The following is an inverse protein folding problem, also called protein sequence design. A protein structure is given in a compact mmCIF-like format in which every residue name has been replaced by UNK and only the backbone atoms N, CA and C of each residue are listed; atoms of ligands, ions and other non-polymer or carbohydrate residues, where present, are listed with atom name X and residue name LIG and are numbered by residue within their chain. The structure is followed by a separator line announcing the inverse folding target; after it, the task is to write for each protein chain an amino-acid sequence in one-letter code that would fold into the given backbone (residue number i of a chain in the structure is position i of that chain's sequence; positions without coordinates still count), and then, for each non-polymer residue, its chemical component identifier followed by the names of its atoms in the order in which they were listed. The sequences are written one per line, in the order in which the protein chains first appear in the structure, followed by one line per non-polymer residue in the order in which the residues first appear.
data_IF_999815755846
#
_entry.id   IF_999815755846
#
_cell.length_a   1.000
_cell.length_b   1.000
_cell.length_c   1.000
_cell.angle_alpha   90.00
_cell.angle_beta   90.00
_cell.angle_gamma   90.00
#
_symmetry.space_group_name_H-M   'P 1'
#
loop_
_entity.id
_entity.type
_entity.pdbx_description
1 polymer ?
#
# COMPACT_ATOMS: atom_id res chain seq x y z
N UNK A 1 -19.47 -5.13 10.83
CA UNK A 1 -20.20 -4.31 10.89
C UNK A 1 -19.76 -4.08 9.14
N UNK A 2 -18.12 -3.21 8.80
CA UNK A 2 -18.18 -2.22 7.82
C UNK A 2 -18.30 -3.23 6.83
N UNK A 3 -17.89 -4.74 6.50
CA UNK A 3 -17.54 -5.29 5.31
C UNK A 3 -18.97 -5.77 4.92
N UNK A 4 -19.28 -6.17 5.94
CA UNK A 4 -21.16 -6.69 6.00
C UNK A 4 -22.18 -5.78 5.24
N UNK A 5 -21.60 -4.47 5.67
CA UNK A 5 -22.46 -3.03 4.58
C UNK A 5 -22.14 -2.97 3.78
N UNK A 6 -20.94 -3.72 3.20
CA UNK A 6 -20.05 -3.95 1.37
C UNK A 6 -20.81 -4.42 0.92
N UNK A 7 -20.62 -5.66 1.73
CA UNK A 7 -21.49 -7.06 0.75
C UNK A 7 -22.99 -6.96 0.06
N UNK A 8 -23.87 -6.59 1.44
CA UNK A 8 -25.30 -5.76 1.29
C UNK A 8 -25.53 -4.82 -0.04
N UNK A 9 -24.23 -3.86 0.06
CA UNK A 9 -24.51 -2.84 -0.76
C UNK A 9 -24.25 -3.30 -2.04
N UNK A 10 -23.71 -4.69 -2.13
CA UNK A 10 -23.48 -5.29 -3.86
C UNK A 10 -24.85 -6.29 -3.79
N UNK A 11 -25.79 -6.54 -2.81
CA UNK A 11 -26.36 -7.58 -2.96
C UNK A 11 -27.89 -6.47 -3.59
N UNK A 12 -28.10 -5.23 -3.23
CA UNK A 12 -28.83 -4.07 -3.25
C UNK A 12 -28.75 -3.37 -4.65
N UNK A 13 -27.02 -3.33 -5.18
CA UNK A 13 -26.39 -2.40 -5.76
C UNK A 13 -27.02 -3.15 -7.36
N UNK A 14 -27.49 -2.55 -8.21
CA UNK A 14 -27.85 -2.56 -9.68
C UNK A 14 -26.36 -2.83 -10.44
N UNK A 15 -25.29 -2.55 -9.67
CA UNK A 15 -24.39 -2.73 -10.66
C UNK A 15 -23.26 -3.63 -10.37
N UNK A 16 -23.78 -4.54 -9.13
CA UNK A 16 -23.44 -5.87 -9.01
C UNK A 16 -21.85 -5.85 -8.61
N UNK A 17 -21.72 -4.07 -7.94
CA UNK A 17 -20.39 -4.51 -7.62
C UNK A 17 -20.02 -3.74 -6.06
N UNK A 18 -18.51 -4.09 -5.69
CA UNK A 18 -18.45 -3.93 -4.02
C UNK A 18 -18.21 -2.20 -4.34
N UNK A 19 -18.55 -1.10 -3.49
CA UNK A 19 -18.83 -0.30 -3.47
C UNK A 19 -17.26 0.84 -3.80
N UNK A 20 -16.96 1.11 -4.57
CA UNK A 20 -15.74 2.42 -4.76
C UNK A 20 -16.09 3.78 -4.08
N UNK A 21 -16.94 4.24 -4.13
CA UNK A 21 -16.80 5.80 -4.11
C UNK A 21 -18.62 5.94 -3.79
N UNK A 22 -18.89 5.17 -2.96
CA UNK A 22 -20.54 5.34 -2.28
C UNK A 22 -21.07 6.23 -1.73
N UNK A 23 -21.39 7.05 -1.60
CA UNK A 23 -22.09 8.67 -1.03
C UNK A 23 -23.61 8.48 -1.14
N UNK A 24 -24.28 8.50 0.14
CA UNK A 24 -25.54 8.24 0.67
C UNK A 24 -26.09 7.32 -0.15
N UNK A 25 -25.79 5.90 -0.46
CA UNK A 25 -26.12 4.71 -0.85
C UNK A 25 -26.14 4.79 -2.38
N UNK A 26 -25.72 5.66 -3.16
CA UNK A 26 -25.11 5.59 -4.44
C UNK A 26 -23.63 5.69 -4.47
N UNK A 27 -23.43 4.43 -5.88
CA UNK A 27 -21.64 4.58 -6.30
C UNK A 27 -22.18 5.89 -7.34
N UNK A 28 -20.88 6.58 -6.88
CA UNK A 28 -20.48 7.47 -8.02
C UNK A 28 -19.59 7.71 -8.61
N UNK A 29 -18.40 6.43 -8.60
CA UNK A 29 -17.19 6.39 -9.40
C UNK A 29 -16.13 7.28 -9.21
N UNK A 30 -15.89 7.92 -8.29
CA UNK A 30 -15.34 9.15 -8.45
C UNK A 30 -13.58 8.84 -8.45
N UNK A 31 -13.40 7.60 -7.35
CA UNK A 31 -12.40 6.93 -8.05
C UNK A 31 -11.94 5.39 -8.60
N UNK A 32 -10.57 5.24 -9.03
CA UNK A 32 -9.92 4.17 -9.88
C UNK A 32 -10.05 3.22 -9.18
N UNK A 33 -10.12 2.10 -9.70
CA UNK A 33 -10.15 0.47 -9.38
C UNK A 33 -10.91 0.31 -8.58
N UNK A 34 -10.99 -1.06 -7.88
CA UNK A 34 -11.87 -1.84 -7.38
C UNK A 34 -11.62 -2.14 -6.05
N UNK A 35 -11.25 -1.02 -5.14
CA UNK A 35 -10.33 -1.38 -3.80
C UNK A 35 -11.37 -2.04 -2.73
N UNK A 36 -12.56 -1.57 -3.12
CA UNK A 36 -13.83 -2.59 -2.22
C UNK A 36 -13.19 -4.18 -1.70
N UNK A 37 -12.59 -4.60 -2.87
CA UNK A 37 -12.33 -5.72 -2.72
C UNK A 37 -11.00 -6.14 -2.00
N UNK A 38 -9.89 -5.29 -1.80
CA UNK A 38 -8.91 -5.41 -0.65
C UNK A 38 -9.28 -5.31 0.20
N UNK A 39 -10.69 -4.31 0.95
CA UNK A 39 -10.66 -4.30 1.94
C UNK A 39 -11.61 -5.61 3.09
N UNK A 40 -12.27 -6.41 1.70
CA UNK A 40 -13.04 -7.58 2.09
C UNK A 40 -12.02 -9.01 2.06
N UNK A 41 -11.09 -8.53 1.39
CA UNK A 41 -9.85 -9.28 1.60
C UNK A 41 -8.88 -9.38 2.84
N UNK A 42 -8.83 -8.58 3.02
CA UNK A 42 -8.09 -8.07 4.62
C UNK A 42 -8.46 -8.33 5.22
N UNK A 43 -10.39 -8.38 5.65
CA UNK A 43 -11.21 -8.92 6.33
C UNK A 43 -10.65 -10.66 6.58
N UNK A 44 -10.88 -11.19 5.54
CA UNK A 44 -10.89 -13.12 5.49
C UNK A 44 -9.41 -13.15 5.96
N UNK A 45 -8.41 -12.31 5.35
CA UNK A 45 -7.39 -12.97 5.90
C UNK A 45 -6.97 -12.75 7.47
N UNK A 46 -7.67 -11.55 7.49
CA UNK A 46 -7.66 -11.62 9.39
C UNK A 46 -8.45 -12.18 10.28
N UNK A 47 -9.33 -13.26 9.20
CA UNK A 47 -9.90 -14.27 10.08
C UNK A 47 -11.37 -13.90 10.88
N UNK A 48 -12.08 -13.07 9.96
CA UNK A 48 -13.45 -12.39 10.29
C UNK A 48 -14.57 -13.20 9.17
N UNK A 49 -15.26 -14.41 9.96
CA UNK A 49 -15.92 -14.94 9.11
C UNK A 49 -16.76 -14.30 8.33
N UNK A 50 -17.14 -14.87 6.91
CA UNK A 50 -17.74 -13.93 6.03
C UNK A 50 -18.71 -15.00 5.36
N UNK A 51 -19.00 -14.56 4.90
CA UNK A 51 -20.12 -15.87 3.67
C UNK A 51 -19.36 -16.26 2.16
N UNK A 52 -18.40 -17.20 2.10
CA UNK A 52 -17.58 -17.32 1.22
C UNK A 52 -18.07 -16.86 -0.37
N UNK A 53 -19.05 -17.69 -0.45
CA UNK A 53 -19.55 -17.81 -1.65
C UNK A 53 -19.87 -16.31 -2.21
N UNK A 54 -20.79 -15.31 -1.67
CA UNK A 54 -20.86 -14.38 -1.95
C UNK A 54 -19.69 -13.47 -1.71
N UNK A 55 -18.60 -13.70 -0.87
CA UNK A 55 -17.32 -12.45 -0.81
C UNK A 55 -16.83 -12.85 -2.56
N UNK A 56 -16.84 -14.48 -2.98
CA UNK A 56 -16.18 -14.89 -3.99
C UNK A 56 -16.96 -14.14 -5.43
N UNK A 57 -18.23 -13.88 -5.04
CA UNK A 57 -19.07 -13.33 -6.50
C UNK A 57 -19.01 -12.03 -6.80
N UNK A 58 -19.27 -10.89 -5.68
CA UNK A 58 -18.91 -9.74 -5.33
C UNK A 58 -17.66 -9.42 -5.76
N UNK A 59 -16.64 -9.90 -5.32
CA UNK A 59 -15.49 -10.18 -5.77
C UNK A 59 -15.03 -10.28 -7.24
N UNK A 60 -15.62 -11.29 -7.83
CA UNK A 60 -15.95 -11.16 -9.51
C UNK A 60 -16.35 -10.50 -9.75
N UNK A 61 -17.37 -10.13 -9.74
CA UNK A 61 -18.00 -9.13 -10.81
C UNK A 61 -18.08 -7.63 -10.45
N UNK A 62 -17.22 -7.14 -9.17
CA UNK A 62 -16.56 -6.00 -9.25
C UNK A 62 -15.34 -5.76 -9.93
N UNK A 63 -14.58 -6.74 -10.10
CA UNK A 63 -13.27 -6.63 -11.24
C UNK A 63 -14.01 -6.76 -12.62
N UNK A 64 -14.72 -7.16 -12.86
CA UNK A 64 -15.34 -7.15 -14.24
C UNK A 64 -16.31 -6.78 -15.11
N UNK A 65 -16.90 -5.00 -14.53
CA UNK A 65 -17.73 -4.51 -15.07
C UNK A 65 -17.13 -3.54 -16.24
N UNK A 66 -17.94 -3.89 -17.34
CA UNK A 66 -17.63 -3.70 -18.65
C UNK A 66 -17.35 -2.70 -19.29
N UNK A 67 -18.17 -1.56 -18.33
CA UNK A 67 -18.33 -0.21 -18.62
C UNK A 67 -17.56 0.84 -17.79
N UNK A 68 -17.10 0.40 -16.57
CA UNK A 68 -16.17 0.94 -15.84
C UNK A 68 -14.07 1.13 -16.28
N UNK A 69 -14.17 1.95 -16.11
CA UNK A 69 -12.77 2.54 -16.14
C UNK A 69 -12.47 1.23 -17.12
N UNK A 70 -12.50 1.35 -18.25
CA UNK A 70 -11.90 0.25 -19.41
C UNK A 70 -11.24 -0.87 -18.99
N UNK A 71 -12.64 -1.58 -17.70
CA UNK A 71 -12.22 -2.94 -17.25
C UNK A 71 -11.81 -3.89 -18.70
N UNK A 72 -12.79 -3.98 -19.55
CA UNK A 72 -12.57 -5.47 -20.84
C UNK A 72 -11.38 -4.80 -21.38
N UNK A 73 -11.03 -3.40 -21.70
CA UNK A 73 -9.31 -3.82 -22.09
C UNK A 73 -8.02 -4.01 -21.31
N UNK A 74 -8.11 -3.68 -19.98
CA UNK A 74 -7.83 -4.45 -18.89
C UNK A 74 -7.27 -5.94 -18.92
N UNK A 75 -8.97 -6.38 -18.60
CA UNK A 75 -9.07 -7.94 -19.13
C UNK A 75 -8.30 -8.64 -20.38
N UNK A 76 -8.92 -7.99 -21.41
CA UNK A 76 -8.04 -8.36 -23.04
C UNK A 76 -6.37 -8.03 -22.85
N UNK A 77 -6.45 -7.08 -22.64
CA UNK A 77 -4.76 -6.75 -22.72
C UNK A 77 -3.24 -6.79 -21.71
N UNK A 78 -4.04 -7.08 -20.25
CA UNK A 78 -3.39 -6.78 -19.33
C UNK A 78 -3.23 -5.56 -18.61
N UNK A 79 -3.18 -4.34 -19.58
CA UNK A 79 -3.25 -3.17 -19.38
C UNK A 79 -4.37 -1.94 -20.08
N UNK A 80 -5.05 -0.69 -19.28
CA UNK A 80 -5.65 0.41 -19.85
C UNK A 80 -4.43 0.93 -20.30
N UNK A 81 -5.08 1.45 -22.04
CA UNK A 81 -4.16 2.17 -22.53
C UNK A 81 -4.51 3.72 -22.19
N UNK A 82 -3.65 4.78 -22.35
CA UNK A 82 -3.58 5.74 -22.24
C UNK A 82 -3.92 6.79 -23.01
N UNK A 83 -4.19 6.52 -24.21
CA UNK A 83 -5.18 7.11 -25.35
C UNK A 83 -6.57 6.54 -25.19
N UNK A 84 -6.91 5.97 -24.50
CA UNK A 84 -8.13 5.16 -23.80
C UNK A 84 -8.36 6.26 -22.78
N UNK A 85 -7.82 5.72 -21.68
CA UNK A 85 -7.67 6.80 -20.62
C UNK A 85 -6.58 7.71 -19.79
N UNK A 86 -6.62 9.06 -19.80
CA UNK A 86 -5.24 9.72 -19.34
C UNK A 86 -4.84 8.95 -18.06
N UNK A 87 -5.53 8.22 -17.28
CA UNK A 87 -5.20 7.79 -15.78
C UNK A 87 -4.93 6.08 -16.01
N UNK A 88 -4.77 5.75 -17.29
CA UNK A 88 -4.50 4.15 -17.73
C UNK A 88 -3.49 3.32 -16.86
N UNK A 89 -1.98 4.13 -16.80
CA UNK A 89 -1.14 3.59 -16.03
C UNK A 89 -1.26 3.35 -14.60
N UNK A 90 -2.07 4.17 -13.53
CA UNK A 90 -2.52 4.07 -12.16
C UNK A 90 -3.60 3.43 -12.59
N UNK A 91 -4.91 3.26 -12.86
CA UNK A 91 -5.61 2.23 -13.85
C UNK A 91 -5.34 0.54 -12.96
N UNK A 92 -4.47 0.83 -14.26
CA UNK A 92 -3.48 -1.16 -14.25
C UNK A 92 -2.96 -1.28 -13.24
N UNK A 93 -2.14 -0.04 -12.59
CA UNK A 93 -1.37 -0.86 -11.22
C UNK A 93 -2.21 -0.65 -10.03
N UNK A 94 -3.33 -0.54 -9.84
CA UNK A 94 -4.28 -0.15 -8.44
C UNK A 94 -5.24 -1.89 -8.66
N UNK A 95 -5.35 -1.87 -10.17
CA UNK A 95 -6.13 -2.88 -10.78
C UNK A 95 -5.30 -4.47 -10.22
N UNK A 96 -3.98 -4.33 -10.51
CA UNK A 96 -3.29 -5.67 -10.63
C UNK A 96 -3.08 -5.98 -9.05
N UNK A 97 -3.19 -4.62 -7.99
CA UNK A 97 -3.20 -5.01 -6.26
C UNK A 97 -4.54 -5.71 -6.38
N UNK A 98 -5.48 -5.19 -6.75
CA UNK A 98 -6.94 -5.59 -6.38
C UNK A 98 -7.03 -6.89 -6.84
N UNK A 99 -6.57 -7.66 -7.91
CA UNK A 99 -6.89 -8.92 -8.69
C UNK A 99 -5.94 -9.78 -7.44
N UNK A 100 -4.83 -9.34 -7.11
CA UNK A 100 -4.29 -9.99 -6.32
C UNK A 100 -4.69 -9.89 -5.15
N UNK A 101 -5.62 -9.54 -4.44
CA UNK A 101 -6.50 -9.43 -2.81
C UNK A 101 -7.56 -10.57 -3.80
N UNK A 102 -7.58 -10.38 -4.66
CA UNK A 102 -9.16 -11.82 -5.30
C UNK A 102 -8.51 -13.00 -5.00
N UNK A 103 -7.00 -13.32 -5.67
CA UNK A 103 -6.35 -14.30 -6.05
C UNK A 103 -6.12 -14.61 -4.29
N UNK A 104 -5.36 -14.25 -3.59
CA UNK A 104 -5.35 -14.63 -1.83
C UNK A 104 -6.71 -14.88 -1.74
N UNK A 105 -7.77 -14.49 -1.74
CA UNK A 105 -9.16 -14.60 -1.31
C UNK A 105 -9.54 -15.90 -1.27
N UNK A 106 -9.63 -16.30 -3.09
CA UNK A 106 -10.09 -17.39 -3.77
C UNK A 106 -8.60 -19.00 -3.40
N UNK A 107 -7.86 -18.49 -3.63
CA UNK A 107 -6.63 -19.28 -2.83
C UNK A 107 -6.88 -20.38 -1.30
N UNK A 108 -7.75 -18.73 -0.22
CA UNK A 108 -7.93 -19.71 0.55
C UNK A 108 -9.26 -19.93 1.23
N UNK A 109 -10.13 -19.53 -0.42
CA UNK A 109 -11.43 -20.14 0.05
C UNK A 109 -11.39 -22.17 -0.93
N UNK A 110 -10.12 -22.16 -1.48
CA UNK A 110 -9.94 -23.54 -2.07
C UNK A 110 -10.52 -23.00 -3.66
N UNK A 111 -10.82 -22.24 -4.55
CA UNK A 111 -11.65 -21.97 -5.20
C UNK A 111 -10.33 -21.77 -6.57
N UNK A 112 -9.60 -22.81 -6.90
CA UNK A 112 -8.10 -22.92 -7.71
C UNK A 112 -8.39 -22.21 -9.01
N UNK A 113 -9.47 -22.88 -10.01
CA UNK A 113 -9.95 -21.92 -10.83
C UNK A 113 -9.84 -20.92 -10.95
N UNK A 114 -10.50 -19.81 -9.69
CA UNK A 114 -10.26 -18.42 -9.82
C UNK A 114 -8.96 -17.88 -9.24
N UNK A 115 -8.46 -18.52 -8.48
CA UNK A 115 -7.24 -18.12 -8.04
C UNK A 115 -6.34 -18.16 -9.04
N UNK A 116 -6.43 -19.12 -10.54
CA UNK A 116 -5.02 -19.17 -11.34
C UNK A 116 -5.24 -17.93 -12.60
N UNK A 117 -6.58 -17.56 -11.96
CA UNK A 117 -7.18 -16.77 -13.35
C UNK A 117 -6.05 -15.20 -12.58
N UNK A 118 -6.83 -15.00 -11.02
CA UNK A 118 -6.71 -13.58 -10.59
C UNK A 118 -5.02 -13.84 -10.29
N UNK A 119 -4.36 -14.92 -10.02
CA UNK A 119 -2.65 -14.52 -10.07
C UNK A 119 -1.71 -14.14 -11.52
N UNK A 120 -2.55 -14.36 -12.30
CA UNK A 120 -2.31 -14.16 -12.95
C UNK A 120 -2.28 -12.28 -13.75
N UNK A 121 -3.51 -12.07 -13.79
CA UNK A 121 -3.90 -10.79 -13.58
C UNK A 121 -3.06 -9.72 -12.56
N UNK A 122 -2.90 -10.49 -11.18
CA UNK A 122 -2.17 -9.44 -10.51
C UNK A 122 -0.82 -9.59 -10.95
N UNK A 123 -0.13 -9.91 -11.84
CA UNK A 123 1.04 -9.64 -12.79
C UNK A 123 1.10 -8.81 -13.69
N UNK A 124 -0.50 -8.11 -14.07
CA UNK A 124 -0.13 -6.88 -15.09
C UNK A 124 0.16 -5.88 -15.03
N UNK A 125 0.70 -4.93 -13.65
CA UNK A 125 1.55 -4.10 -13.04
C UNK A 125 3.30 -4.38 -14.59
N UNK A 126 3.40 -5.79 -14.87
CA UNK A 126 4.93 -5.78 -15.53
C UNK A 126 4.45 -5.41 -16.62
N UNK A 127 3.45 -5.21 -17.47
CA UNK A 127 3.12 -4.46 -18.56
C UNK A 127 3.58 -3.73 -18.89
N UNK A 128 3.69 -2.71 -17.49
CA UNK A 128 3.70 -1.01 -18.16
C UNK A 128 5.31 -0.91 -17.50
N UNK A 129 6.37 -1.58 -16.95
CA UNK A 129 7.58 -1.42 -16.52
C UNK A 129 8.39 -1.44 -17.78
N UNK A 130 8.66 -0.04 -18.17
CA UNK A 130 10.46 -0.08 -18.63
C UNK A 130 11.29 -0.33 -18.31
N UNK A 131 11.61 -1.89 -18.41
CA UNK A 131 13.16 -2.16 -17.63
C UNK A 131 14.64 -1.05 -17.82
N UNK A 132 14.30 -0.70 -19.00
CA UNK A 132 15.36 0.35 -18.98
C UNK A 132 15.42 1.72 -18.19
N UNK A 133 14.34 2.19 -17.90
CA UNK A 133 13.99 3.17 -17.22
C UNK A 133 13.78 2.41 -15.90
N UNK A 134 13.45 1.75 -15.81
CA UNK A 134 12.97 1.48 -14.07
C UNK A 134 11.40 1.59 -13.46
N UNK A 135 10.67 2.47 -14.40
CA UNK A 135 9.84 3.24 -14.23
C UNK A 135 8.34 2.55 -14.87
N UNK A 136 7.10 2.40 -13.91
CA UNK A 136 6.18 2.05 -14.62
C UNK A 136 5.77 3.14 -16.16
N UNK A 137 5.41 3.44 -17.29
CA UNK A 137 5.38 3.99 -18.44
C UNK A 137 4.53 3.40 -19.03
N UNK A 138 3.33 4.65 -19.44
CA UNK A 138 2.03 4.25 -20.14
C UNK A 138 2.24 4.00 -21.51
N UNK A 139 1.15 2.77 -21.40
CA UNK A 139 1.19 2.46 -23.28
C UNK A 139 0.15 2.94 -23.77
N UNK A 140 0.12 2.70 -25.73
CA UNK A 140 -0.99 2.95 -26.12
C UNK A 140 -1.73 1.73 -26.61
N UNK A 141 -2.79 1.78 -27.33
CA UNK A 141 -3.59 0.56 -27.52
C UNK A 141 -2.99 0.03 -28.58
N UNK A 142 -2.07 0.36 -29.02
CA UNK A 142 -1.51 -0.28 -30.08
C UNK A 142 0.04 -1.62 -29.44
N UNK A 143 0.43 -0.98 -28.58
CA UNK A 143 1.10 -1.72 -27.60
C UNK A 143 2.47 -1.27 -27.54
N UNK A 144 2.42 0.63 -28.26
CA UNK A 144 3.62 1.35 -27.79
C UNK A 144 3.77 1.83 -26.98
N UNK A 145 5.09 2.56 -26.39
CA UNK A 145 5.47 3.08 -25.07
C UNK A 145 4.26 4.66 -25.62
N UNK A 146 4.37 5.55 -24.88
CA UNK A 146 3.77 7.39 -25.04
C UNK A 146 5.07 7.35 -24.80
N UNK A 147 4.96 8.11 -26.53
CA UNK A 147 5.80 9.58 -26.63
C UNK A 147 5.20 10.81 -26.43
N UNK A 148 5.98 12.16 -26.02
CA UNK A 148 7.17 11.58 -25.44
C UNK A 148 6.67 11.54 -23.91
N UNK A 149 8.13 11.12 -22.78
CA UNK A 149 7.74 10.63 -21.47
C UNK A 149 8.66 11.24 -20.67
N UNK A 150 7.57 11.68 -19.77
CA UNK A 150 8.62 12.69 -18.46
C UNK A 150 8.12 11.79 -16.89
N UNK A 151 9.17 10.85 -16.30
CA UNK A 151 8.48 10.42 -15.70
C UNK A 151 8.03 11.12 -14.32
N UNK A 152 8.17 13.25 -13.96
CA UNK A 152 7.69 13.51 -13.45
C UNK A 152 6.64 14.57 -14.28
N UNK A 153 5.87 14.19 -14.94
CA UNK A 153 4.45 14.22 -15.76
C UNK A 153 3.02 14.11 -14.97
N UNK A 154 2.14 14.85 -14.61
CA UNK A 154 1.14 14.50 -13.93
C UNK A 154 -0.13 14.65 -15.08
N UNK A 155 -1.56 14.36 -14.62
CA UNK A 155 -2.28 14.81 -15.31
C UNK A 155 -2.35 14.41 -16.96
N UNK A 156 -3.27 13.38 -17.34
CA UNK A 156 -3.30 13.07 -18.44
C UNK A 156 -1.89 12.35 -19.30
N UNK A 157 -0.86 12.36 -18.27
CA UNK A 157 0.43 11.27 -18.55
C UNK A 157 0.24 10.41 -18.34
N UNK A 158 -1.07 9.60 -17.96
CA UNK A 158 -1.02 8.28 -17.70
C UNK A 158 -1.15 8.00 -16.03
N UNK A 159 -1.07 8.76 -15.14
CA UNK A 159 -1.13 9.20 -13.78
C UNK A 159 -2.36 10.16 -13.16
N UNK A 160 -3.37 9.48 -12.26
CA UNK A 160 -3.87 10.25 -11.39
C UNK A 160 -3.35 10.47 -10.00
N UNK A 161 -3.61 12.11 -10.04
CA UNK A 161 -2.71 12.47 -8.47
C UNK A 161 -1.21 12.55 -8.14
N UNK A 162 -0.57 12.14 -9.45
CA UNK A 162 0.55 11.68 -8.86
C UNK A 162 1.76 11.91 -10.39
N UNK A 163 2.45 11.11 -10.93
CA UNK A 163 3.29 11.11 -11.92
C UNK A 163 4.32 9.68 -11.18
N UNK A 164 4.62 8.99 -12.40
CA UNK A 164 5.41 7.81 -12.53
C UNK A 164 6.56 7.41 -11.66
N UNK A 165 7.17 8.44 -11.11
CA UNK A 165 7.91 8.43 -9.73
C UNK A 165 6.98 7.84 -8.12
N UNK A 166 5.99 8.25 -8.17
CA UNK A 166 4.90 7.64 -6.98
C UNK A 166 4.41 6.37 -7.00
N UNK A 167 3.65 6.38 -8.45
CA UNK A 167 3.02 5.15 -9.09
C UNK A 167 3.84 4.27 -9.40
N UNK A 168 4.98 4.10 -9.60
CA UNK A 168 6.03 3.23 -10.03
C UNK A 168 6.04 2.33 -8.69
N UNK A 169 6.05 2.85 -7.67
CA UNK A 169 6.24 2.30 -6.32
C UNK A 169 4.49 1.71 -6.34
N UNK A 170 3.49 1.66 -6.55
CA UNK A 170 2.08 1.17 -6.18
C UNK A 170 2.18 -0.43 -6.49
N UNK A 171 3.04 -1.70 -6.48
CA UNK A 171 2.59 -2.56 -6.18
C UNK A 171 3.33 -3.28 -5.16
N UNK A 172 1.91 -3.06 -4.08
CA UNK A 172 2.18 -3.20 -2.18
C UNK A 172 2.69 -5.35 -2.42
N UNK A 173 1.86 -5.80 -3.19
CA UNK A 173 1.88 -6.86 -3.05
C UNK A 173 2.83 -8.21 -3.80
N UNK A 174 3.88 -7.62 -4.78
CA UNK A 174 4.71 -7.74 -5.25
C UNK A 174 5.88 -6.90 -5.11
N UNK A 175 7.04 -6.61 -4.39
CA UNK A 175 7.69 -5.89 -3.81
C UNK A 175 9.22 -6.47 -4.36
N UNK A 176 9.56 -8.01 -3.91
CA UNK A 176 10.28 -8.69 -4.27
C UNK A 176 10.45 -8.42 -6.60
N UNK A 177 9.59 -8.36 -6.75
CA UNK A 177 9.19 -8.58 -8.47
C UNK A 177 9.50 -7.08 -8.50
N UNK A 178 8.75 -5.67 -8.18
CA UNK A 178 9.35 -4.09 -8.24
C UNK A 178 10.81 -3.75 -8.08
N UNK A 179 11.43 -4.54 -7.35
CA UNK A 179 12.71 -4.57 -7.00
C UNK A 179 14.00 -5.15 -8.07
N UNK A 180 13.07 -6.36 -9.05
CA UNK A 180 14.32 -6.47 -9.98
C UNK A 180 13.86 -6.23 -11.35
N UNK A 181 12.30 -5.23 -11.46
CA UNK A 181 11.81 -4.42 -12.35
C UNK A 181 13.04 -3.29 -12.45
N UNK A 182 13.19 -2.57 -11.03
CA UNK A 182 14.01 -1.76 -10.78
C UNK A 182 15.51 -1.31 -11.31
N UNK A 183 15.60 -2.93 -11.34
CA UNK A 183 17.50 -3.44 -11.89
C UNK A 183 18.09 -3.63 -10.45
N UNK A 184 17.19 -4.15 -9.44
CA UNK A 184 17.67 -5.09 -8.30
C UNK A 184 17.80 -4.04 -6.79
N UNK A 185 18.03 -4.51 -5.76
CA UNK A 185 17.87 -4.06 -4.65
C UNK A 185 18.65 -2.74 -3.98
N UNK A 186 19.97 -2.44 -4.81
CA UNK A 186 20.84 -0.98 -4.51
C UNK A 186 20.09 -0.26 -5.26
N UNK A 187 19.47 -0.20 -6.17
CA UNK A 187 18.85 0.54 -7.51
C UNK A 187 17.37 1.18 -7.03
N UNK A 188 17.04 0.46 -6.26
CA UNK A 188 15.59 0.29 -6.09
C UNK A 188 15.54 1.10 -4.52
N UNK A 189 16.69 1.11 -3.74
CA UNK A 189 17.02 1.60 -2.13
C UNK A 189 17.35 3.17 -2.75
N UNK A 190 18.36 3.20 -3.84
CA UNK A 190 18.81 4.80 -4.43
C UNK A 190 17.52 5.60 -5.02
N UNK A 191 16.55 4.92 -5.52
CA UNK A 191 15.30 5.54 -6.15
C UNK A 191 14.25 6.10 -5.00
N UNK A 192 14.37 5.05 -4.28
CA UNK A 192 13.83 5.62 -2.98
C UNK A 192 14.13 6.96 -2.11
N UNK A 193 15.65 6.72 -1.84
CA UNK A 193 16.29 8.08 -1.47
C UNK A 193 16.39 8.95 -2.36
N UNK A 194 16.46 9.24 -3.47
CA UNK A 194 16.09 10.25 -4.57
C UNK A 194 14.34 10.74 -4.29
N UNK A 195 13.44 9.62 -4.24
CA UNK A 195 12.24 10.22 -4.19
C UNK A 195 12.15 11.30 -3.13
N UNK A 196 12.53 10.77 -1.60
CA UNK A 196 12.75 11.67 -0.55
C UNK A 196 13.80 12.89 -0.80
N UNK A 197 14.21 12.96 -1.45
CA UNK A 197 15.33 14.27 -1.33
C UNK A 197 15.29 15.38 -2.69
N UNK A 198 15.03 14.37 -3.91
CA UNK A 198 15.06 15.22 -4.75
C UNK A 198 14.01 16.59 -4.81
N UNK A 199 15.12 17.77 -5.49
CA UNK A 199 13.99 19.59 -5.66
C UNK A 199 13.12 19.05 -6.59
N UNK A 200 11.59 18.66 -6.25
CA UNK A 200 10.55 19.33 -7.51
C UNK A 200 10.23 20.48 -7.59
N UNK A 201 10.37 20.79 -8.73
CA UNK A 201 9.90 22.44 -9.92
C UNK A 201 8.44 22.29 -9.58
N UNK A 202 8.09 23.83 -9.45
CA UNK A 202 6.44 23.88 -9.38
C UNK A 202 5.63 23.31 -10.57
N UNK A 203 6.18 23.81 -11.64
CA UNK A 203 5.10 23.22 -12.67
C UNK A 203 5.31 21.55 -12.76
N UNK A 204 5.52 21.10 -11.94
CA UNK A 204 5.44 19.52 -11.69
C UNK A 204 4.23 19.40 -10.49
N UNK A 205 3.84 20.18 -10.01
CA UNK A 205 3.01 20.20 -8.92
C UNK A 205 1.94 20.01 -9.14
N UNK A 206 0.96 19.01 -8.70
CA UNK A 206 -0.57 18.55 -9.29
C UNK A 206 -1.68 19.51 -8.91
N UNK A 207 -1.91 20.95 -9.40
CA UNK A 207 -2.94 21.22 -9.36
C UNK A 207 -4.06 20.66 -8.52
N UNK A 208 -3.78 20.11 -7.90
CA UNK A 208 -4.79 19.37 -6.86
C UNK A 208 -5.00 19.86 -5.61
N UNK A 209 -6.44 20.10 -4.85
CA UNK A 209 -6.85 20.46 -3.41
C UNK A 209 -6.03 19.16 -2.47
N UNK A 210 -5.34 18.02 -2.81
CA UNK A 210 -5.08 17.05 -2.16
C UNK A 210 -3.81 16.98 -1.66
N UNK A 211 -3.20 17.70 -2.76
CA UNK A 211 -1.60 18.18 -3.19
C UNK A 211 -0.67 19.14 -2.37
N UNK A 212 -0.81 19.35 -1.03
CA UNK A 212 0.16 21.21 -0.78
C UNK A 212 1.10 20.94 -0.65
N UNK A 213 2.31 21.55 -0.56
CA UNK A 213 3.38 21.38 0.15
C UNK A 213 3.68 20.96 0.78
N UNK A 214 3.34 21.26 2.18
CA UNK A 214 3.17 20.96 3.34
C UNK A 214 3.56 19.19 3.42
N UNK A 215 2.50 18.36 2.42
CA UNK A 215 2.88 17.51 2.57
C UNK A 215 3.28 16.45 1.37
N UNK A 216 4.35 17.66 0.71
CA UNK A 216 5.63 17.03 0.10
C UNK A 216 6.83 17.17 0.68
N UNK A 217 7.48 15.33 0.50
CA UNK A 217 8.86 15.31 0.63
C UNK A 217 9.87 15.06 -0.23
N UNK A 218 10.85 15.97 -1.18
CA UNK A 218 11.01 15.77 -2.48
C UNK A 218 9.92 15.64 -3.32
N UNK A 219 9.53 14.21 -3.65
CA UNK A 219 8.63 13.97 -4.89
C UNK A 219 7.12 13.18 -4.19
N UNK A 220 7.70 12.81 -2.91
CA UNK A 220 7.18 11.75 -2.07
C UNK A 220 6.11 12.59 -1.17
N UNK A 221 4.73 12.75 -1.60
CA UNK A 221 3.30 13.09 -1.52
C UNK A 221 2.85 12.25 -0.62
N UNK A 222 2.70 12.80 0.76
CA UNK A 222 2.33 11.61 1.96
C UNK A 222 0.70 12.55 2.35
N UNK A 223 0.04 12.98 1.68
CA UNK A 223 -1.49 13.62 1.68
C UNK A 223 -2.24 12.90 0.45
N UNK A 224 -1.60 11.97 -0.19
CA UNK A 224 -1.99 10.99 -1.03
C UNK A 224 -1.77 9.50 -0.81
N UNK A 225 -3.01 8.60 -0.72
CA UNK A 225 -2.40 6.97 -0.36
C UNK A 225 -2.22 5.82 -1.10
N UNK A 226 -1.75 6.24 -2.40
CA UNK A 226 -0.55 5.48 -2.95
C UNK A 226 0.69 5.14 -2.36
N UNK A 227 1.20 6.72 -1.30
CA UNK A 227 2.65 6.74 -1.09
C UNK A 227 2.51 6.46 0.25
N UNK A 228 1.19 5.86 1.12
CA UNK A 228 1.73 5.97 2.62
C UNK A 228 2.24 4.32 2.75
N UNK A 229 2.29 3.58 1.86
CA UNK A 229 3.39 2.48 2.09
C UNK A 229 4.59 2.55 1.83
N UNK A 230 5.21 3.24 1.14
CA UNK A 230 6.20 3.58 0.23
C UNK A 230 7.45 3.67 1.52
N UNK A 231 7.39 4.40 2.65
CA UNK A 231 8.42 4.32 3.25
C UNK A 231 8.74 3.37 3.94
N UNK A 232 7.87 2.07 3.87
CA UNK A 232 7.95 1.04 4.86
C UNK A 232 8.54 -0.23 3.46
N UNK A 233 8.72 0.09 2.19
CA UNK A 233 9.01 -0.40 1.77
C UNK A 233 11.38 -1.07 1.51
N UNK A 234 11.69 0.09 2.09
CA UNK A 234 13.03 -0.20 2.83
C UNK A 234 13.47 -1.47 3.81
N UNK A 235 12.15 -2.17 4.19
CA UNK A 235 12.48 -3.67 4.61
C UNK A 235 12.28 -4.71 3.82
N UNK A 236 12.41 -4.11 2.49
CA UNK A 236 12.63 -5.37 1.77
C UNK A 236 14.33 -5.36 1.39
N UNK A 237 15.13 -4.51 1.62
CA UNK A 237 16.31 -4.25 1.12
C UNK A 237 17.25 -4.30 2.27
N UNK A 238 18.52 -4.52 1.87
CA UNK A 238 19.62 -4.43 3.01
C UNK A 238 19.73 -2.88 4.04
N UNK A 239 18.71 -2.35 3.96
CA UNK A 239 18.68 -0.71 4.49
C UNK A 239 17.35 -0.27 5.22
N UNK A 240 16.78 -1.57 6.15
CA UNK A 240 15.44 -1.16 6.83
C UNK A 240 15.42 -0.42 7.89
N UNK A 241 16.58 0.14 8.41
CA UNK A 241 16.24 1.59 9.11
C UNK A 241 16.40 2.84 8.83
N UNK A 242 16.30 2.91 7.05
CA UNK A 242 16.09 4.22 6.35
C UNK A 242 14.20 4.12 6.56
N UNK A 243 13.14 3.52 6.99
CA UNK A 243 12.57 3.12 7.11
C UNK A 243 11.98 3.60 8.51
N UNK A 244 13.03 3.21 9.57
CA UNK A 244 12.66 3.93 10.96
C UNK A 244 12.78 5.33 10.54
N UNK A 245 13.47 5.76 10.20
CA UNK A 245 13.65 7.15 9.45
C UNK A 245 13.01 8.60 9.31
N UNK A 246 12.83 8.15 7.79
CA UNK A 246 11.83 8.03 7.27
C UNK A 246 10.33 8.27 8.13
N UNK A 247 9.91 7.69 8.56
CA UNK A 247 8.52 7.63 9.26
C UNK A 247 8.29 8.63 10.27
N UNK A 248 9.60 8.81 10.75
CA UNK A 248 10.04 9.75 12.10
C UNK A 248 9.80 10.98 11.45
N UNK A 249 10.68 10.98 10.67
CA UNK A 249 10.46 12.35 9.68
C UNK A 249 9.46 12.98 8.97
N UNK A 250 8.32 12.04 8.40
CA UNK A 250 6.58 12.81 8.07
C UNK A 250 6.42 12.83 9.06
N UNK A 251 6.09 11.71 10.71
CA UNK A 251 5.25 12.04 11.69
C UNK A 251 6.04 13.53 12.05
N UNK A 252 7.03 13.92 12.48
CA UNK A 252 7.03 15.16 13.05
C UNK A 252 7.16 16.24 11.78
N UNK A 253 7.01 16.11 10.39
CA UNK A 253 6.65 17.24 9.77
C UNK A 253 5.96 17.45 9.23
N UNK A 254 4.68 16.47 8.94
CA UNK A 254 3.42 16.49 8.22
C UNK A 254 2.22 16.35 9.27
N UNK A 255 2.54 15.92 10.48
CA UNK A 255 1.40 15.86 11.41
C UNK A 255 1.68 16.96 12.65
N UNK A 256 0.41 17.77 12.88
CA UNK A 256 0.60 18.74 13.97
C UNK A 256 -0.90 18.70 14.85
N UNK A 257 -0.75 19.15 16.14
CA UNK A 257 -1.57 19.37 16.98
C UNK A 257 -2.14 20.49 17.14
N UNK A 258 -2.87 20.40 15.98
CA UNK A 258 -3.89 21.78 15.35
C UNK A 258 -5.05 21.34 14.97
N UNK A 259 -6.11 21.84 14.65
CA UNK A 259 -7.13 22.22 13.63
C UNK A 259 -6.88 21.38 12.44
N UNK A 260 -5.77 22.17 11.72
CA UNK A 260 -4.98 22.22 10.48
C UNK A 260 -3.79 20.98 10.68
N UNK A 261 -4.05 20.16 10.86
CA UNK A 261 -2.80 19.33 11.76
C UNK A 261 -2.75 17.95 10.48
N UNK A 262 -3.34 17.81 9.72
CA UNK A 262 -3.32 17.12 8.23
C UNK A 262 -2.70 18.09 7.40
N UNK A 263 -1.66 17.13 6.51
CA UNK A 263 -1.27 17.79 5.40
C UNK A 263 -1.96 17.17 4.19
N UNK A 264 -2.96 16.83 4.49
CA UNK A 264 -3.79 16.66 3.26
C UNK A 264 -5.30 16.31 3.50
N UNK A 265 -6.13 15.59 3.19
CA UNK A 265 -7.38 15.05 3.07
C UNK A 265 -7.50 13.73 4.45
N UNK A 266 -8.01 13.66 5.40
CA UNK A 266 -8.09 12.45 6.54
C UNK A 266 -8.75 11.62 5.58
N UNK A 267 -9.50 11.55 4.89
CA UNK A 267 -10.26 10.52 4.06
C UNK A 267 -10.66 9.43 4.68
N UNK A 268 -11.89 9.74 5.54
CA UNK A 268 -12.19 8.57 6.09
C UNK A 268 -11.56 8.05 7.77
N UNK A 269 -10.41 8.67 7.38
CA UNK A 269 -9.74 8.15 9.01
C UNK A 269 -8.26 7.61 8.42
N UNK A 270 -8.25 7.70 7.17
CA UNK A 270 -6.98 6.63 6.19
C UNK A 270 -5.59 7.50 7.05
N UNK A 271 -5.57 9.13 6.93
CA UNK A 271 -4.66 9.69 7.42
C UNK A 271 -4.14 9.86 9.08
N UNK A 272 -5.03 9.81 10.21
CA UNK A 272 -5.16 8.93 11.25
C UNK A 272 -4.51 7.65 11.41
N UNK A 273 -5.26 6.76 10.84
CA UNK A 273 -5.30 5.40 10.86
C UNK A 273 -3.41 5.15 10.77
N UNK A 274 -3.18 5.93 9.41
CA UNK A 274 -1.22 6.08 9.30
C UNK A 274 -0.67 6.08 10.24
N UNK A 275 -1.35 7.71 10.92
CA UNK A 275 -0.17 8.05 12.13
C UNK A 275 -0.15 7.25 13.55
N UNK A 276 -1.51 6.44 13.76
CA UNK A 276 -1.76 5.56 14.84
C UNK A 276 -0.94 4.22 14.27
N UNK A 277 -1.07 3.23 13.72
CA UNK A 277 -0.05 2.38 13.14
C UNK A 277 1.29 2.39 12.99
N UNK A 278 1.94 3.95 12.59
CA UNK A 278 2.93 4.52 12.41
C UNK A 278 3.47 4.55 13.81
N UNK A 279 2.91 5.11 14.72
CA UNK A 279 2.93 5.30 16.19
C UNK A 279 2.97 4.18 17.25
N UNK A 280 2.44 3.06 16.70
CA UNK A 280 2.71 1.61 17.12
C UNK A 280 3.84 1.17 16.80
N UNK A 281 4.59 1.65 15.34
CA UNK A 281 5.55 0.79 15.19
C UNK A 281 5.63 -0.11 14.09
N UNK A 282 4.20 0.12 13.88
CA UNK A 282 4.37 -1.05 12.12
C UNK A 282 3.25 -0.75 11.00
N UNK A 283 2.69 -1.01 10.42
CA UNK A 283 1.85 -0.48 9.09
C UNK A 283 1.69 -1.79 8.43
N UNK A 284 0.39 -1.72 7.47
CA UNK A 284 -0.26 -2.50 6.90
C UNK A 284 -0.18 -2.69 5.28
N UNK A 285 1.31 -2.59 5.07
CA UNK A 285 1.87 -1.97 3.86
C UNK A 285 1.22 -2.91 2.62
N UNK A 286 0.72 -4.11 2.95
CA UNK A 286 -0.49 -5.08 1.72
C UNK A 286 -1.47 -5.28 2.30
N UNK A 287 -2.67 -4.51 2.64
CA UNK A 287 -3.98 -5.39 2.79
C UNK A 287 -4.77 -6.44 2.11
N UNK A 288 -4.75 -7.41 2.67
CA UNK A 288 -4.83 -8.28 2.36
C UNK A 288 -3.95 -9.61 2.94
N UNK A 289 -2.80 -9.20 3.35
CA UNK A 289 -1.92 -9.93 4.19
C UNK A 289 -2.59 -10.30 5.45
N UNK A 290 -2.14 -10.87 6.55
CA UNK A 290 -2.16 -11.13 7.99
C UNK A 290 -0.76 -9.86 8.23
N UNK A 291 -0.11 -9.47 7.80
CA UNK A 291 1.34 -8.88 8.07
C UNK A 291 1.19 -7.65 8.70
N UNK A 292 1.54 -6.97 9.46
CA UNK A 292 2.07 -5.80 9.54
C UNK A 292 3.62 -5.32 9.65
N UNK A 293 4.32 -4.48 8.41
CA UNK A 293 5.75 -3.76 8.55
C UNK A 293 6.67 -3.68 9.45
N UNK A 294 7.44 -4.08 10.05
CA UNK A 294 8.12 -3.44 11.39
C UNK A 294 8.85 -1.73 10.85
N UNK A 295 8.37 -0.66 11.67
CA UNK A 295 8.69 0.88 11.76
C UNK A 295 9.55 0.49 13.03
N UNK A 296 9.30 1.94 13.38
CA UNK A 296 9.57 2.31 14.82
C UNK A 296 8.74 3.32 15.71
N UNK A 297 8.66 2.70 16.75
CA UNK A 297 7.55 3.00 17.49
C UNK A 297 7.24 4.94 18.20
N UNK A 298 6.80 5.53 18.36
CA UNK A 298 6.67 7.40 18.53
C UNK A 298 6.80 7.49 19.87
N UNK A 299 6.18 6.56 20.65
CA UNK A 299 5.71 6.99 22.23
C UNK A 299 6.55 5.67 22.90
N UNK A 300 7.34 6.09 24.03
CA UNK A 300 7.52 4.73 24.99
C UNK A 300 6.61 3.77 25.60
N UNK A 301 5.29 3.89 25.61
CA UNK A 301 4.09 3.05 25.87
C UNK A 301 3.21 2.91 25.16
N UNK A 302 2.40 2.02 24.54
CA UNK A 302 0.92 1.86 23.82
C UNK A 302 0.35 0.59 24.34
N UNK A 303 -0.64 1.05 24.29
CA UNK A 303 -1.77 -0.53 25.14
C UNK A 303 -2.86 -0.93 23.62
N UNK A 304 -2.98 -1.93 23.19
CA UNK A 304 -4.71 -1.95 22.72
C UNK A 304 -5.22 -3.00 23.43
N UNK A 305 -6.10 -2.83 23.82
CA UNK A 305 -7.59 -3.47 24.38
C UNK A 305 -8.25 -4.28 23.18
N UNK A 306 -7.99 -5.88 23.03
CA UNK A 306 -8.85 -6.68 21.91
C UNK A 306 -10.05 -7.13 22.30
N UNK A 307 -10.85 -6.92 21.03
CA UNK A 307 -12.36 -7.56 21.31
C UNK A 307 -12.54 -8.53 21.88
N UNK A 308 -11.09 -9.82 21.78
CA UNK A 308 -11.45 -11.27 22.32
C UNK A 308 -10.72 -11.14 24.13
N UNK A 309 -10.57 -9.47 24.65
CA UNK A 309 -10.51 -9.96 26.06
C UNK A 309 -8.82 -9.38 26.36
N UNK A 310 -8.25 -10.01 25.20
CA UNK A 310 -7.02 -10.06 25.56
C UNK A 310 -6.46 -8.71 25.20
N UNK A 311 -4.90 -8.68 26.01
CA UNK A 311 -4.04 -6.78 25.41
C UNK A 311 -2.89 -6.91 24.56
N UNK A 312 -2.61 -6.31 23.80
CA UNK A 312 -1.26 -6.17 23.10
C UNK A 312 -0.84 -4.53 23.64
N UNK A 313 0.71 -5.32 24.06
CA UNK A 313 1.25 -3.88 24.26
C UNK A 313 2.38 -3.58 23.60
N UNK A 314 2.77 -1.90 23.18
CA UNK A 314 3.82 -1.86 22.66
C UNK A 314 5.08 -1.25 23.47
N UNK A 315 5.97 -0.95 23.74
CA UNK A 315 7.38 -0.67 24.49
C UNK A 315 8.32 -0.43 23.64
N UNK A 316 8.85 1.05 23.70
CA UNK A 316 10.09 1.42 23.40
C UNK A 316 11.02 2.25 24.22
N UNK A 317 11.92 1.36 24.96
CA UNK A 317 12.80 1.93 25.68
C UNK A 317 13.60 3.20 25.05
N UNK A 318 13.80 4.30 25.94
CA UNK A 318 14.35 5.20 25.17
C UNK A 318 14.05 5.88 24.75
N UNK A 319 12.94 5.84 23.55
CA UNK A 319 12.26 6.56 22.61
C UNK A 319 12.69 7.84 22.53
N UNK A 320 13.15 9.34 21.76
CA UNK A 320 12.43 10.39 21.44
C UNK A 320 13.25 10.52 20.21
N UNK A 321 13.24 11.73 19.71
CA UNK A 321 13.78 12.31 18.64
C UNK A 321 14.91 11.96 17.70
N UNK A 322 16.10 11.97 19.08
CA UNK A 322 17.39 11.61 18.47
C UNK A 322 17.47 9.87 18.73
N UNK A 323 16.58 8.73 19.67
CA UNK A 323 16.32 7.76 19.37
C UNK A 323 15.53 6.98 18.49
N UNK A 324 15.52 7.45 17.34
CA UNK A 324 14.71 6.98 16.34
C UNK A 324 14.94 5.52 15.92
N UNK A 325 16.10 4.93 15.89
CA UNK A 325 16.39 3.65 15.06
C UNK A 325 15.87 2.59 16.38
N UNK A 326 15.99 1.68 15.74
CA UNK A 326 15.66 0.14 16.51
C UNK A 326 16.74 -0.42 16.34
N UNK A 327 17.42 -1.18 17.44
CA UNK A 327 18.42 -1.56 18.22
C UNK A 327 18.42 -3.19 18.22
N UNK A 328 16.99 -3.48 18.78
CA UNK A 328 16.83 -4.89 18.89
C UNK A 328 15.07 -4.89 18.98
N UNK A 329 14.47 -5.68 18.79
CA UNK A 329 13.01 -6.09 18.57
C UNK A 329 12.74 -7.32 19.49
N UNK A 330 11.29 -7.92 20.55
CA UNK A 330 11.42 -8.53 21.53
C UNK A 330 10.11 -8.87 20.94
N UNK A 331 9.62 -9.97 21.02
CA UNK A 331 8.06 -10.74 21.38
C UNK A 331 7.92 -11.46 22.00
N UNK A 332 7.05 -10.82 23.21
CA UNK A 332 6.64 -11.43 24.48
C UNK A 332 8.11 -12.81 25.00
N UNK A 333 9.17 -11.29 25.07
CA UNK A 333 10.32 -11.16 26.03
C UNK A 333 11.41 -12.35 25.25
N UNK A 334 10.82 -12.75 24.34
CA UNK A 334 11.85 -13.67 23.32
C UNK A 334 12.71 -12.60 21.89
N UNK A 335 13.33 -12.93 21.65
CA UNK A 335 14.41 -12.13 20.78
C UNK A 335 13.76 -12.50 19.45
N UNK A 336 13.02 -11.43 18.56
CA UNK A 336 12.44 -11.39 17.46
C UNK A 336 13.36 -10.57 15.81
N UNK A 337 13.53 -11.51 15.03
CA UNK A 337 14.14 -11.19 14.11
C UNK A 337 13.34 -10.95 12.53
N UNK A 338 12.25 -11.11 12.77
CA UNK A 338 10.71 -10.99 11.17
C UNK A 338 10.76 -9.42 11.00
N UNK A 339 10.95 -8.78 9.66
CA UNK A 339 10.72 -7.50 9.10
C UNK A 339 9.10 -6.89 9.27
N UNK A 340 8.54 -8.14 9.95
CA UNK A 340 6.96 -8.08 10.09
C UNK A 340 6.39 -8.97 11.73
N UNK A 341 5.13 -8.51 12.03
CA UNK A 341 4.41 -8.78 12.99
C UNK A 341 3.17 -9.70 12.24
N UNK A 342 2.43 -10.09 13.15
CA UNK A 342 1.13 -11.34 12.15
C UNK A 342 -0.36 -10.41 13.09
N UNK A 343 -1.39 -10.56 12.02
CA UNK A 343 -2.53 -10.79 12.99
C UNK A 343 -2.94 -11.46 14.46
N UNK A 344 -2.77 -12.87 13.98
CA UNK A 344 -2.23 -13.51 14.91
C UNK A 344 -1.43 -13.27 16.29
N UNK A 345 -0.38 -12.52 15.95
CA UNK A 345 0.53 -12.29 16.86
C UNK A 345 -0.02 -11.50 18.43
N UNK A 346 -0.66 -10.25 17.28
CA UNK A 346 -1.09 -9.58 17.80
C UNK A 346 -2.75 -9.64 18.68
N UNK A 347 -3.88 -10.67 18.34
CA UNK A 347 -4.78 -11.16 18.64
C UNK A 347 -4.51 -11.91 19.97
N UNK A 348 -3.29 -12.78 19.92
CA UNK A 348 -2.93 -13.62 20.70
C UNK A 348 -2.82 -12.28 22.32
N UNK A 349 -2.15 -11.40 21.95
CA UNK A 349 -1.92 -10.37 23.03
C UNK A 349 -0.30 -10.67 23.66
N UNK A 350 -0.04 -9.61 24.56
CA UNK A 350 1.27 -9.74 25.15
C UNK A 350 2.20 -8.47 24.84
N UNK A 351 2.99 -8.62 24.20
CA UNK A 351 4.12 -7.22 24.23
C UNK A 351 5.14 -7.31 23.20
N UNK A 352 5.38 -6.17 22.07
CA UNK A 352 6.24 -6.18 21.36
C UNK A 352 6.95 -4.94 22.21
N UNK A 353 8.58 -5.43 22.12
CA UNK A 353 9.45 -4.68 22.83
C UNK A 353 10.50 -4.05 21.78
N UNK A 354 10.89 -2.66 21.67
CA UNK A 354 11.78 -2.22 20.95
C UNK A 354 12.93 -1.44 22.00
N UNK A 355 13.95 -1.80 21.57
CA UNK A 355 15.20 -1.40 22.36
C UNK A 355 15.63 -0.34 21.20
N UNK A 356 15.70 1.08 21.38
CA UNK A 356 15.98 2.41 21.07
C UNK A 356 17.20 2.85 20.34
N UNK A 357 17.63 3.42 19.90
CA UNK A 357 19.10 4.03 19.83
C UNK A 357 19.09 5.35 18.97
N UNK A 358 20.00 5.83 18.79
CA UNK A 358 20.20 7.36 18.13
C UNK A 358 21.53 6.90 17.01
N UNK A 359 21.91 5.89 16.89
CA UNK A 359 22.01 5.07 15.73
C UNK A 359 21.70 4.12 14.79
N UNK A 360 21.75 4.37 13.75
CA UNK A 360 21.19 3.21 12.74
C UNK A 360 21.73 1.83 13.20
N UNK A 361 20.89 0.58 13.25
CA UNK A 361 21.45 -0.51 13.21
C UNK A 361 21.69 -1.76 11.63
N UNK A 362 22.51 -0.64 11.12
CA UNK A 362 23.02 -1.57 10.10
C UNK A 362 23.32 -2.78 9.65
N UNK A 363 23.45 -3.45 10.93
CA UNK A 363 23.86 -5.34 10.63
C UNK A 363 22.56 -5.49 10.70
N UNK A 364 21.44 -5.18 10.88
CA UNK A 364 19.78 -5.69 11.08
C UNK A 364 19.77 -5.76 9.65
N UNK A 365 19.85 -6.83 8.37
CA UNK A 365 19.44 -7.45 7.71
C UNK A 365 18.52 -8.33 7.48
N UNK A 366 17.52 -8.42 7.15
CA UNK A 366 16.64 -9.52 6.82
C UNK A 366 16.96 -10.46 5.76
N UNK A 367 16.47 -11.98 6.44
CA UNK A 367 16.70 -12.95 5.47
C UNK A 367 15.73 -13.45 4.67
N UNK A 368 15.10 -13.94 3.64
CA UNK A 368 14.07 -14.25 2.78
C UNK A 368 13.10 -14.53 3.38
N UNK A 369 12.97 -15.54 4.17
CA UNK A 369 12.24 -15.77 5.45
C UNK A 369 11.62 -15.34 6.52
N UNK A 370 12.68 -13.86 6.68
CA UNK A 370 11.76 -13.18 7.53
C UNK A 370 11.72 -11.53 6.79
N UNK A 371 11.83 -11.89 5.41
CA UNK A 371 11.17 -10.20 4.93
C UNK A 371 9.96 -10.45 5.00
N UNK A 372 9.21 -9.43 4.26
CA UNK A 372 7.52 -9.52 4.91
C UNK A 372 7.14 -10.28 2.91
N UNK A 373 6.11 -10.25 3.16
CA UNK A 373 5.55 -10.82 1.93
C UNK A 373 5.77 -10.11 0.83
N UNK A 374 5.72 -11.30 -0.30
CA UNK A 374 5.76 -10.45 -1.52
C UNK A 374 5.55 -11.41 -2.43
N UNK A 375 4.53 -11.46 -3.40
CA UNK A 375 3.87 -12.44 -4.70
C UNK A 375 4.85 -13.65 -5.02
N UNK A 376 5.95 -12.88 -5.92
CA UNK A 376 7.57 -13.19 -6.24
C UNK A 376 8.62 -13.38 -4.80
N UNK A 377 9.09 -14.56 -4.81
CA UNK A 377 10.25 -14.64 -3.84
C UNK A 377 11.60 -14.20 -4.82
#
# INVERSE_FOLDING_TARGET
DMVMSMLEHYRQSVHKALPVWSHMGNENWCMIAYHGVAVVADAVAKGIELDTALVLEAMKNSSNIPYYQHTREYVEKGYVPVDKDGNGASITLENAYDDWAIYRTAKAAGNENMAHEYESRAMNYRNLFDERLGFARPRLSDGSWKEPFDPLGTHGEGFIEGNSWNYSLHVPHDVNGLIRLTGGEKRFAERLDSLFTMHLPEKYYADTEDITEEGLMGNYVHGNEPSHHVLYLYAWTSQPWKTQFRVREVMNRMYRNKIDGLCGNDDCGQMSAWYIFSALGFYPVCPGTDQYVLGAPYLPYMKIRLENGNTFEVRASKVDDKNRYVKAVRLNGKPYDKAYITQRDIMAGGMLEFEMSNRPNRNRIYTDDNKPYSLTR
#
